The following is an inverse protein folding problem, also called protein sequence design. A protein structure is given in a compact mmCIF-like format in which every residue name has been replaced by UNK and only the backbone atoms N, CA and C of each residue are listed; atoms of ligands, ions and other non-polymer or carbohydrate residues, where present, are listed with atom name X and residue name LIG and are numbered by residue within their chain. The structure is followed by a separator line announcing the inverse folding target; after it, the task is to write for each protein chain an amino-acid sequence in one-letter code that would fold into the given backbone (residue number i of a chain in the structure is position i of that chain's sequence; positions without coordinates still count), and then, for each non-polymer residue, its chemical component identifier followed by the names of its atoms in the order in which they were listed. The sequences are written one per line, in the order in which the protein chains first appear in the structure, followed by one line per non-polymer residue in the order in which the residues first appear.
data_IF_021025019391
#
_entry.id   IF_021025019391
#
_cell.length_a   1.000
_cell.length_b   1.000
_cell.length_c   1.000
_cell.angle_alpha   90.00
_cell.angle_beta   90.00
_cell.angle_gamma   90.00
#
_symmetry.space_group_name_H-M   'P 1'
#
loop_
_entity.id
_entity.type
_entity.pdbx_description
1 polymer ?
#
# COMPACT_ATOMS: atom_id res chain seq x y z
N UNK A 1 -37.51 33.83 23.00
CA UNK A 1 -37.21 34.34 21.18
C UNK A 1 -35.14 34.30 21.60
N UNK A 2 -34.89 32.53 21.68
CA UNK A 2 -34.50 31.76 20.38
C UNK A 2 -33.59 32.93 19.57
N UNK A 3 -31.95 32.66 19.70
CA UNK A 3 -31.31 31.87 18.11
C UNK A 3 -29.50 31.71 18.73
N UNK A 4 -29.18 30.46 19.25
CA UNK A 4 -27.89 30.77 19.40
C UNK A 4 -27.41 30.07 18.27
N UNK A 5 -26.72 30.35 17.15
CA UNK A 5 -25.59 29.67 16.56
C UNK A 5 -24.83 27.98 16.10
N UNK A 6 -25.58 27.99 14.89
CA UNK A 6 -25.71 27.10 13.65
C UNK A 6 -24.09 26.68 13.36
N UNK A 7 -23.12 25.88 14.06
CA UNK A 7 -22.42 25.73 14.17
C UNK A 7 -22.87 24.29 13.07
N UNK A 8 -22.80 23.71 12.02
CA UNK A 8 -22.81 22.37 11.20
C UNK A 8 -21.28 21.98 11.77
N UNK A 9 -21.12 21.64 12.66
CA UNK A 9 -20.21 20.30 12.73
C UNK A 9 -20.84 18.80 11.88
N UNK A 10 -20.07 19.04 10.75
CA UNK A 10 -20.60 17.55 10.62
C UNK A 10 -20.13 16.27 11.50
N UNK A 11 -20.51 15.69 11.76
CA UNK A 11 -20.22 14.84 12.75
C UNK A 11 -19.79 13.36 11.85
N UNK A 12 -18.27 13.57 12.06
CA UNK A 12 -17.41 12.47 11.62
C UNK A 12 -17.73 11.43 12.34
N UNK A 13 -18.66 10.75 11.94
CA UNK A 13 -18.94 9.02 12.67
C UNK A 13 -17.51 8.78 13.61
N UNK A 14 -18.08 8.29 14.77
CA UNK A 14 -17.07 7.82 15.68
C UNK A 14 -16.83 6.38 14.84
N UNK A 15 -15.70 5.95 13.74
CA UNK A 15 -15.43 4.60 13.40
C UNK A 15 -14.67 3.93 14.66
N UNK A 16 -15.61 3.29 15.39
CA UNK A 16 -15.48 2.12 16.40
C UNK A 16 -14.39 1.52 16.65
N UNK A 17 -13.56 2.17 17.70
CA UNK A 17 -12.66 1.71 18.33
C UNK A 17 -13.18 0.02 18.48
N UNK A 18 -13.29 -0.95 17.79
CA UNK A 18 -12.63 -1.99 17.80
C UNK A 18 -11.44 -2.25 17.29
N UNK A 19 -10.52 -2.95 18.40
CA UNK A 19 -9.24 -3.41 18.41
C UNK A 19 -9.46 -3.86 16.78
N UNK A 20 -8.76 -3.34 15.80
CA UNK A 20 -8.40 -4.08 14.42
C UNK A 20 -7.16 -4.53 14.91
N UNK A 21 -6.99 -6.41 14.40
CA UNK A 21 -5.46 -6.53 14.68
C UNK A 21 -5.38 -6.41 13.14
N UNK A 22 -4.35 -5.35 13.11
CA UNK A 22 -3.60 -5.53 11.83
C UNK A 22 -2.46 -6.39 12.26
N UNK A 23 -2.14 -6.98 10.89
CA UNK A 23 -0.77 -7.97 10.69
C UNK A 23 -0.19 -7.22 9.47
N UNK A 24 0.96 -7.45 9.70
CA UNK A 24 1.78 -7.22 8.71
C UNK A 24 2.76 -8.15 8.51
N UNK A 25 2.91 -9.13 6.97
CA UNK A 25 3.55 -9.87 6.71
C UNK A 25 4.36 -9.62 5.43
N UNK A 26 5.23 -10.48 5.27
CA UNK A 26 6.09 -11.07 4.07
C UNK A 26 5.28 -11.30 3.28
N UNK A 27 4.97 -11.07 1.78
CA UNK A 27 4.27 -11.96 0.77
C UNK A 27 4.95 -12.84 0.90
N UNK A 28 4.19 -14.10 1.09
CA UNK A 28 4.63 -15.73 0.62
C UNK A 28 4.05 -16.18 -1.13
N UNK A 29 4.05 -16.94 -1.55
CA UNK A 29 3.97 -17.31 -3.03
C UNK A 29 2.43 -17.96 -2.58
N UNK A 30 1.94 -18.57 -2.07
CA UNK A 30 0.42 -18.76 -1.79
C UNK A 30 -0.13 -17.28 -1.61
N UNK A 31 0.34 -16.29 -1.11
CA UNK A 31 -0.27 -15.05 -1.26
C UNK A 31 -0.50 -14.58 -2.28
N UNK A 32 0.45 -14.56 -3.37
CA UNK A 32 0.36 -14.05 -4.60
C UNK A 32 -0.84 -13.50 -4.95
N UNK A 33 -1.77 -14.39 -5.89
CA UNK A 33 -2.67 -14.14 -6.14
C UNK A 33 -3.56 -12.84 -5.55
N UNK A 34 -3.77 -13.04 -4.65
CA UNK A 34 -5.12 -12.35 -3.40
C UNK A 34 -3.90 -11.05 -3.45
N UNK A 35 -2.65 -10.76 -3.25
CA UNK A 35 -2.01 -9.78 -3.37
C UNK A 35 -2.08 -8.86 -4.32
N UNK A 36 -1.93 -9.78 -5.92
CA UNK A 36 -1.78 -8.99 -7.53
C UNK A 36 -3.42 -8.16 -7.64
N UNK A 37 -4.70 -9.00 -7.07
CA UNK A 37 -5.84 -8.86 -7.40
C UNK A 37 -6.11 -7.45 -6.13
N UNK A 38 -5.52 -7.72 -5.58
CA UNK A 38 -5.76 -6.17 -4.32
C UNK A 38 -5.08 -4.72 -4.78
N UNK A 39 -3.60 -5.22 -5.93
CA UNK A 39 -2.96 -4.48 -6.23
C UNK A 39 -3.72 -3.66 -7.58
N UNK A 40 -4.01 -4.89 -8.27
CA UNK A 40 -5.06 -4.38 -9.75
C UNK A 40 -6.19 -3.58 -8.98
N UNK A 41 -6.91 -4.12 -8.22
CA UNK A 41 -8.13 -2.89 -7.60
C UNK A 41 -7.53 -1.58 -7.14
N UNK A 42 -6.63 -1.51 -6.77
CA UNK A 42 -5.87 -0.42 -5.96
C UNK A 42 -5.73 0.71 -7.56
N UNK A 43 -4.87 0.45 -8.08
CA UNK A 43 -4.67 0.56 -9.34
C UNK A 43 -5.80 1.03 -10.67
N UNK A 44 -6.82 0.41 -10.50
CA UNK A 44 -8.08 1.32 -11.17
C UNK A 44 -8.58 2.27 -10.31
N UNK A 45 -8.47 1.86 -8.80
CA UNK A 45 -8.91 3.11 -7.82
C UNK A 45 -8.02 4.28 -8.26
N UNK A 46 -6.87 4.42 -8.08
CA UNK A 46 -5.94 5.78 -8.05
C UNK A 46 -6.08 5.93 -9.52
N UNK A 47 -6.10 5.17 -10.69
CA UNK A 47 -5.81 5.70 -12.06
C UNK A 47 -7.17 5.24 -12.63
N UNK A 48 -8.53 5.69 -13.00
CA UNK A 48 -9.62 5.39 -13.47
C UNK A 48 -9.37 5.40 -14.93
N UNK A 49 -8.61 6.33 -15.24
CA UNK A 49 -8.40 6.38 -16.72
C UNK A 49 -7.08 5.82 -17.50
N UNK A 50 -6.58 5.04 -16.62
CA UNK A 50 -5.54 3.78 -17.26
C UNK A 50 -5.86 2.73 -17.81
N UNK A 51 -5.54 2.08 -18.67
CA UNK A 51 -6.07 0.49 -18.71
C UNK A 51 -5.56 -0.09 -17.71
N UNK A 52 -6.73 0.15 -16.87
CA UNK A 52 -6.73 -1.29 -16.06
C UNK A 52 -6.96 -3.14 -15.95
N UNK A 53 -7.34 -2.83 -17.93
CA UNK A 53 -7.24 -4.78 -18.07
C UNK A 53 -5.73 -4.87 -18.27
N UNK A 54 -4.85 -4.30 -18.19
CA UNK A 54 -3.54 -5.14 -18.71
C UNK A 54 -2.86 -4.96 -17.13
N UNK A 55 -2.56 -6.33 -17.14
CA UNK A 55 -1.06 -6.70 -16.21
C UNK A 55 0.30 -5.83 -15.84
N UNK A 56 0.30 -5.09 -15.23
CA UNK A 56 2.00 -4.70 -15.68
C UNK A 56 2.98 -5.71 -14.96
N UNK A 57 3.82 -5.97 -15.99
CA UNK A 57 4.89 -6.51 -16.39
C UNK A 57 5.54 -7.20 -14.37
N UNK A 58 5.71 -6.03 -13.60
CA UNK A 58 5.96 -6.73 -12.16
C UNK A 58 5.22 -7.46 -11.99
N UNK A 59 3.61 -7.35 -11.78
CA UNK A 59 2.94 -8.03 -11.25
C UNK A 59 2.41 -9.22 -11.93
N UNK A 60 2.93 -9.62 -13.38
CA UNK A 60 2.59 -10.53 -13.92
C UNK A 60 4.13 -11.38 -13.78
N UNK A 61 5.21 -10.95 -13.38
CA UNK A 61 6.22 -11.71 -12.80
C UNK A 61 6.72 -11.56 -11.17
N UNK A 62 5.50 -11.22 -10.45
CA UNK A 62 5.38 -11.28 -8.90
C UNK A 62 6.50 -11.67 -8.54
N UNK A 63 6.63 -13.10 -8.15
CA UNK A 63 7.69 -13.83 -7.81
C UNK A 63 9.12 -13.52 -8.22
N UNK A 64 9.49 -13.49 -8.97
CA UNK A 64 10.52 -13.06 -9.55
C UNK A 64 11.04 -11.84 -9.13
N UNK A 65 10.54 -10.75 -9.37
CA UNK A 65 10.63 -9.36 -9.14
C UNK A 65 10.67 -8.99 -7.91
N UNK A 66 9.92 -9.40 -6.72
CA UNK A 66 9.30 -8.74 -5.25
C UNK A 66 10.03 -10.02 -4.17
N UNK A 67 10.25 -11.29 -4.65
CA UNK A 67 10.03 -12.43 -3.89
C UNK A 67 11.87 -13.04 -3.67
N UNK A 68 12.29 -13.17 -5.06
CA UNK A 68 13.14 -13.91 -5.97
C UNK A 68 14.78 -12.87 -6.13
N UNK A 69 14.17 -11.67 -5.75
CA UNK A 69 15.15 -10.41 -5.87
C UNK A 69 16.09 -10.49 -4.95
N UNK A 70 17.47 -10.05 -4.90
CA UNK A 70 18.04 -9.92 -3.14
C UNK A 70 17.67 -8.90 -2.46
N UNK A 71 16.98 -8.12 -2.75
CA UNK A 71 16.79 -6.64 -1.93
C UNK A 71 15.56 -6.54 -2.62
N UNK A 72 14.71 -6.96 -3.43
CA UNK A 72 13.12 -6.92 -3.42
C UNK A 72 12.40 -7.23 -2.15
N UNK A 73 11.36 -6.77 -1.50
CA UNK A 73 10.14 -7.52 -0.89
C UNK A 73 8.84 -6.64 -0.82
N UNK A 74 7.81 -7.57 -0.56
CA UNK A 74 6.42 -7.35 -0.33
C UNK A 74 5.82 -7.27 0.37
N UNK A 75 5.49 -6.35 1.24
CA UNK A 75 4.63 -6.41 2.47
C UNK A 75 3.15 -6.32 2.16
N UNK A 76 2.19 -7.21 3.11
CA UNK A 76 0.54 -6.57 2.52
C UNK A 76 0.52 -6.32 4.77
N UNK A 77 -0.84 -5.70 4.29
CA UNK A 77 -1.30 -5.65 5.83
C UNK A 77 -2.69 -6.27 5.65
N UNK A 78 -2.99 -7.28 7.11
CA UNK A 78 -4.29 -7.69 6.96
C UNK A 78 -4.84 -7.38 8.09
N UNK A 79 -6.49 -7.22 7.76
CA UNK A 79 -7.22 -6.99 9.12
C UNK A 79 -8.23 -8.11 8.55
N UNK A 80 -8.59 -9.17 10.15
CA UNK A 80 -9.35 -9.89 9.77
C UNK A 80 -9.12 -10.85 8.53
N UNK A 81 -7.85 -11.48 8.45
CA UNK A 81 -7.93 -11.93 6.82
C UNK A 81 -7.83 -10.96 5.60
N UNK A 82 -8.52 -9.88 5.84
CA UNK A 82 -8.56 -9.33 4.07
C UNK A 82 -7.12 -7.92 4.06
N UNK A 83 -6.90 -8.57 3.26
CA UNK A 83 -5.60 -7.28 2.55
C UNK A 83 -6.32 -5.59 2.81
N UNK A 84 -5.73 -5.24 3.24
CA UNK A 84 -5.88 -3.33 3.44
C UNK A 84 -5.14 -2.47 2.96
N UNK A 85 -4.10 -3.07 3.14
CA UNK A 85 -2.80 -1.96 2.58
C UNK A 85 -1.22 -3.36 1.53
N UNK A 86 -0.82 -2.57 0.64
CA UNK A 86 0.32 -3.10 0.30
C UNK A 86 1.40 -2.39 0.29
N UNK A 87 2.74 -2.49 -0.03
CA UNK A 87 3.59 -1.96 -0.06
C UNK A 87 5.10 -2.96 -0.64
N UNK A 88 5.27 -2.43 -1.91
CA UNK A 88 6.51 -3.40 -2.83
C UNK A 88 7.83 -1.90 -2.41
N UNK A 89 8.72 -3.05 -2.40
CA UNK A 89 10.19 -2.18 -2.32
C UNK A 89 11.17 -3.11 -3.57
N UNK A 90 11.96 -2.19 -4.22
CA UNK A 90 12.88 -2.81 -5.14
C UNK A 90 14.48 -2.16 -4.85
N UNK A 91 15.45 -2.88 -5.11
CA UNK A 91 16.54 -1.93 -5.09
C UNK A 91 16.60 -0.88 -6.24
N UNK A 92 17.04 0.46 -5.48
CA UNK A 92 17.35 1.68 -6.41
C UNK A 92 18.37 1.41 -7.50
N UNK A 93 17.87 1.96 -8.96
CA UNK A 93 19.17 1.45 -9.91
C UNK A 93 19.72 2.97 -10.28
N UNK A 94 20.10 3.90 -9.24
CA UNK A 94 20.77 4.65 -9.83
C UNK A 94 19.96 5.70 -11.12
N UNK A 95 18.99 5.79 -11.27
CA UNK A 95 18.32 6.67 -12.31
C UNK A 95 18.28 7.82 -12.69
N UNK A 96 18.56 8.48 -11.33
CA UNK A 96 18.48 9.89 -11.34
C UNK A 96 19.84 10.24 -10.56
N UNK A 97 20.48 10.90 -11.32
CA UNK A 97 22.21 11.09 -11.40
C UNK A 97 22.13 12.25 -10.05
N UNK A 98 21.33 13.11 -9.63
CA UNK A 98 21.17 13.94 -8.77
C UNK A 98 20.90 13.49 -7.37
N UNK A 99 20.68 12.31 -7.45
CA UNK A 99 20.62 11.38 -5.91
C UNK A 99 21.54 10.31 -5.74
N UNK A 100 22.69 10.72 -5.48
CA UNK A 100 24.05 9.90 -4.86
C UNK A 100 23.35 8.88 -3.69
N UNK A 101 23.15 8.14 -3.97
CA UNK A 101 23.26 6.86 -3.06
C UNK A 101 24.32 5.85 -3.04
N UNK A 102 25.53 6.06 -3.78
CA UNK A 102 26.32 5.15 -3.70
C UNK A 102 26.57 4.59 -2.71
N UNK A 103 27.19 3.55 -2.56
CA UNK A 103 28.01 3.11 -1.27
C UNK A 103 26.55 2.81 -0.06
N UNK A 104 25.43 3.19 -0.37
CA UNK A 104 24.41 3.13 0.71
C UNK A 104 23.47 1.80 -0.17
N UNK A 105 23.28 0.64 0.90
CA UNK A 105 21.80 -0.35 0.70
C UNK A 105 20.68 0.88 0.80
N UNK A 106 20.10 1.20 -0.99
CA UNK A 106 18.86 1.63 -1.13
C UNK A 106 17.72 1.16 -1.82
N UNK A 107 16.35 1.05 -1.40
CA UNK A 107 15.35 0.53 -2.08
C UNK A 107 14.38 1.83 -2.36
N UNK A 108 14.31 1.62 -3.68
CA UNK A 108 12.50 2.59 -3.69
C UNK A 108 11.39 1.68 -3.47
N UNK A 109 10.42 2.53 -2.85
CA UNK A 109 8.64 2.12 -2.91
C UNK A 109 8.19 2.33 -4.08
N UNK A 110 8.28 1.21 -4.90
CA UNK A 110 7.38 1.28 -5.93
C UNK A 110 6.15 0.84 -6.19
N UNK A 111 5.16 0.70 -4.97
CA UNK A 111 3.86 0.58 -4.79
C UNK A 111 3.90 0.89 -3.19
N UNK A 112 2.53 1.65 -2.81
CA UNK A 112 2.43 1.90 -1.72
C UNK A 112 0.82 2.29 -2.06
N UNK A 113 0.24 1.37 -1.53
CA UNK A 113 -1.60 1.73 -1.38
C UNK A 113 -1.70 1.45 0.12
N UNK A 114 -2.91 2.40 0.76
CA UNK A 114 -4.05 1.46 1.65
C UNK A 114 -5.01 2.38 1.51
N UNK A 115 -6.06 1.07 1.90
CA UNK A 115 -7.44 1.47 1.68
C UNK A 115 -8.11 2.69 2.39
N UNK A 116 -9.03 3.05 1.51
CA UNK A 116 -9.42 4.90 2.39
C UNK A 116 -9.55 4.99 3.61
N UNK A 117 -10.53 3.40 4.07
CA UNK A 117 -11.18 3.27 5.46
C UNK A 117 -9.91 3.64 6.35
N UNK A 118 -8.35 3.29 6.53
CA UNK A 118 -7.83 3.04 6.93
C UNK A 118 -6.27 4.15 6.58
N UNK A 119 -6.73 5.36 6.08
CA UNK A 119 -5.90 6.13 6.10
C UNK A 119 -5.93 7.23 7.23
N UNK A 120 -4.84 7.82 7.43
CA UNK A 120 -4.45 8.45 8.46
C UNK A 120 -4.33 7.86 10.05
N UNK A 121 -3.97 6.59 10.43
CA UNK A 121 -3.95 5.93 11.01
C UNK A 121 -2.17 5.28 11.19
N UNK A 122 -1.46 6.16 10.48
CA UNK A 122 -0.65 5.80 10.40
C UNK A 122 0.33 4.21 9.64
N UNK A 123 -0.65 3.33 9.21
CA UNK A 123 -0.55 2.32 8.53
C UNK A 123 0.54 2.21 7.43
N UNK A 124 0.94 3.62 6.56
CA UNK A 124 1.68 3.61 5.36
C UNK A 124 3.09 3.47 6.38
N UNK A 125 3.12 4.43 7.54
CA UNK A 125 4.05 4.89 8.15
C UNK A 125 4.82 3.47 9.09
N UNK A 126 4.00 2.36 9.43
CA UNK A 126 4.23 1.07 9.67
C UNK A 126 4.62 0.38 8.88
N UNK A 127 4.14 0.47 7.59
CA UNK A 127 4.53 -0.57 6.61
C UNK A 127 6.13 -0.42 5.66
N UNK A 128 6.96 0.99 6.17
CA UNK A 128 8.44 1.30 5.63
C UNK A 128 9.07 1.61 7.17
N UNK A 129 8.65 1.11 7.99
CA UNK A 129 9.74 1.20 9.22
C UNK A 129 10.92 -0.28 9.09
#
# INVERSE_FOLDING_TARGET
PHAWRNICITLRSPAKSVAMNITITEVHPADIPQTVDFVMRARAEIFPLLDTVTVPPDLAGFEQVYLSGKDGKFLIARCDERIIAAVGYLPYDHRFPQLDYTGRRTVEIVRLYVTPEFRSDGLASRLCQ
#
